data_IF_836698940156
#
_entry.id   IF_836698940156
#
_cell.length_a   1.000
_cell.length_b   1.000
_cell.length_c   1.000
_cell.angle_alpha   90.00
_cell.angle_beta   90.00
_cell.angle_gamma   90.00
#
_symmetry.space_group_name_H-M   'P 1'
#
loop_
_entity.id
_entity.type
_entity.pdbx_description
1 polymer ?
#
# COMPACT_ATOMS: atom_id res chain seq x y z
N UNK A 1 21.32 -1.61 -17.44
CA UNK A 1 20.48 -2.27 -16.84
C UNK A 1 20.71 -3.66 -15.95
N UNK A 2 20.30 -3.20 -14.63
CA UNK A 2 20.70 -4.63 -13.81
C UNK A 2 19.27 -5.37 -14.01
N UNK A 3 19.43 -6.64 -12.77
CA UNK A 3 18.78 -7.42 -13.04
C UNK A 3 17.47 -7.61 -12.61
N UNK A 4 17.07 -6.29 -11.87
CA UNK A 4 15.68 -6.13 -11.54
C UNK A 4 14.63 -5.23 -12.21
N UNK A 5 15.61 -4.06 -12.78
CA UNK A 5 15.34 -3.48 -13.79
C UNK A 5 14.74 -4.26 -15.04
N UNK A 6 15.61 -5.31 -15.58
CA UNK A 6 15.06 -6.34 -16.50
C UNK A 6 13.95 -7.01 -16.21
N UNK A 7 13.53 -7.56 -14.88
CA UNK A 7 12.56 -8.38 -14.37
C UNK A 7 11.40 -7.24 -14.44
N UNK A 8 11.20 -6.16 -14.40
CA UNK A 8 10.28 -5.55 -14.14
C UNK A 8 9.66 -5.47 -15.65
N UNK A 9 10.30 -4.77 -16.72
CA UNK A 9 10.59 -4.68 -18.05
C UNK A 9 9.48 -5.79 -18.59
N UNK A 10 10.07 -6.84 -17.76
CA UNK A 10 9.75 -7.91 -18.85
C UNK A 10 8.17 -8.40 -18.44
N UNK A 11 8.06 -7.87 -17.34
CA UNK A 11 6.42 -7.43 -16.90
C UNK A 11 5.72 -6.52 -17.39
N UNK A 12 6.09 -6.14 -18.43
CA UNK A 12 5.62 -4.11 -19.16
C UNK A 12 5.02 -3.87 -18.18
N UNK A 13 6.00 -3.71 -16.92
CA UNK A 13 5.74 -2.45 -16.32
C UNK A 13 6.99 -1.23 -16.31
N UNK A 14 6.66 -0.15 -16.00
CA UNK A 14 7.71 1.22 -16.09
C UNK A 14 8.24 1.75 -15.04
N UNK A 15 9.28 1.59 -14.90
CA UNK A 15 9.77 2.53 -13.46
C UNK A 15 9.71 4.26 -13.65
N UNK A 16 8.71 4.44 -12.81
CA UNK A 16 8.06 5.82 -12.54
C UNK A 16 9.56 6.91 -12.04
N UNK A 17 10.65 6.49 -11.42
CA UNK A 17 11.78 7.48 -10.72
C UNK A 17 12.56 8.67 -11.65
N UNK A 18 11.78 9.31 -11.72
CA UNK A 18 12.01 10.66 -12.16
C UNK A 18 12.76 11.77 -11.55
N UNK A 19 13.18 11.49 -10.20
CA UNK A 19 13.97 12.81 -9.41
C UNK A 19 14.63 12.14 -7.87
N UNK A 20 15.33 12.33 -7.60
CA UNK A 20 15.63 12.03 -6.22
C UNK A 20 15.53 12.59 -5.62
N UNK A 21 14.76 12.08 -4.50
CA UNK A 21 14.10 13.02 -2.97
C UNK A 21 12.95 13.85 -3.12
N UNK A 22 11.47 13.02 -4.36
CA UNK A 22 11.13 14.20 -4.16
C UNK A 22 9.51 13.55 -3.05
N UNK A 23 9.53 14.24 -2.16
CA UNK A 23 8.60 13.83 -1.38
C UNK A 23 7.34 13.74 -1.73
N UNK A 24 6.71 14.08 -2.48
CA UNK A 24 5.30 14.01 -2.78
C UNK A 24 4.93 12.76 -2.90
N UNK A 25 5.67 11.85 -3.95
CA UNK A 25 5.69 10.37 -4.59
C UNK A 25 6.18 9.34 -3.53
N UNK A 26 6.76 10.16 -2.50
CA UNK A 26 6.97 9.29 -1.10
C UNK A 26 5.86 9.11 0.26
N UNK A 27 5.29 10.76 0.17
CA UNK A 27 4.53 11.03 1.50
C UNK A 27 3.05 10.08 1.67
N UNK A 28 2.76 9.23 0.84
CA UNK A 28 1.76 8.26 0.96
C UNK A 28 1.94 7.03 1.55
N UNK A 29 3.32 6.40 1.21
CA UNK A 29 4.00 4.80 1.42
C UNK A 29 4.36 5.65 3.45
N UNK A 30 5.31 6.90 3.45
CA UNK A 30 5.39 7.12 4.78
C UNK A 30 4.45 6.91 5.58
N UNK A 31 3.45 7.79 4.96
CA UNK A 31 1.64 8.04 6.13
C UNK A 31 1.76 6.12 6.47
N UNK A 32 0.94 5.29 5.58
CA UNK A 32 1.01 4.19 6.00
C UNK A 32 1.68 3.66 7.03
N UNK A 33 3.21 3.54 7.19
CA UNK A 33 4.32 3.11 7.70
C UNK A 33 4.05 3.56 8.85
N UNK A 34 4.50 4.66 9.01
CA UNK A 34 4.10 5.97 10.24
C UNK A 34 2.54 5.14 11.28
N UNK A 35 1.30 5.19 10.74
CA UNK A 35 0.42 4.88 11.19
C UNK A 35 0.43 3.02 11.84
N UNK A 36 1.06 2.18 10.76
CA UNK A 36 1.25 0.74 11.05
C UNK A 36 2.29 0.46 11.93
N UNK A 37 3.54 1.09 12.25
CA UNK A 37 4.56 1.41 13.48
C UNK A 37 3.80 2.09 14.60
N UNK A 38 2.67 2.79 14.58
CA UNK A 38 2.17 3.32 16.13
C UNK A 38 1.31 2.33 16.45
N UNK A 39 0.61 2.02 15.48
CA UNK A 39 -1.11 1.05 15.97
C UNK A 39 -0.56 -0.27 16.14
N UNK A 40 0.21 -0.78 15.30
CA UNK A 40 0.59 -2.32 15.85
C UNK A 40 2.17 -2.70 16.30
N UNK A 41 3.24 -2.11 15.58
CA UNK A 41 4.24 -2.50 16.06
C UNK A 41 4.65 -2.37 17.21
N UNK A 42 4.77 -0.77 17.90
CA UNK A 42 5.09 -0.27 18.63
C UNK A 42 4.13 -0.85 20.01
N UNK A 43 2.69 -1.23 19.71
CA UNK A 43 2.35 -1.65 20.58
C UNK A 43 2.10 -2.92 21.25
N UNK A 44 2.74 -3.90 20.15
CA UNK A 44 2.66 -5.08 20.73
C UNK A 44 4.24 -5.28 20.35
N UNK A 45 4.96 -6.44 21.90
CA UNK A 45 6.04 -7.14 21.93
C UNK A 45 5.72 -8.50 21.16
N UNK A 46 5.50 -8.44 19.86
CA UNK A 46 6.25 -9.96 18.96
C UNK A 46 6.79 -10.65 19.45
N UNK A 47 6.25 -11.69 19.97
CA UNK A 47 7.75 -13.14 20.49
C UNK A 47 8.19 -13.65 19.33
N UNK A 48 7.55 -14.04 18.25
CA UNK A 48 8.21 -14.33 16.93
C UNK A 48 7.49 -13.53 16.08
N UNK A 49 8.69 -14.20 14.84
CA UNK A 49 8.09 -13.36 13.42
C UNK A 49 6.97 -14.34 12.63
N UNK A 50 6.86 -15.02 13.04
CA UNK A 50 5.14 -15.55 12.51
C UNK A 50 3.93 -14.74 13.60
N UNK A 51 3.78 -14.27 14.65
CA UNK A 51 3.14 -13.55 15.10
C UNK A 51 3.24 -12.36 15.03
N UNK A 52 4.45 -11.83 14.58
CA UNK A 52 4.81 -10.28 13.61
C UNK A 52 4.30 -10.25 12.32
N UNK A 53 4.32 -11.48 11.59
CA UNK A 53 3.40 -11.46 10.30
C UNK A 53 2.07 -11.45 10.50
N UNK A 54 1.16 -12.65 11.11
CA UNK A 54 -0.18 -12.31 11.61
C UNK A 54 -0.33 -10.86 11.74
N UNK A 55 -0.22 -10.37 13.05
CA UNK A 55 -0.21 -8.73 13.45
C UNK A 55 -0.39 -8.14 12.38
N UNK A 56 1.22 -8.00 11.95
CA UNK A 56 0.91 -6.68 10.91
C UNK A 56 0.20 -7.17 9.56
N UNK A 57 -0.51 -8.24 8.67
CA UNK A 57 -0.88 -9.07 8.33
C UNK A 57 -2.80 -8.27 8.33
N UNK A 58 -2.69 -8.87 9.36
CA UNK A 58 -4.43 -8.37 9.93
C UNK A 58 -4.32 -6.75 10.26
N UNK A 59 -3.26 -6.33 10.53
CA UNK A 59 -2.97 -4.50 10.71
C UNK A 59 -3.44 -3.89 8.99
N UNK A 60 -3.02 -4.51 8.35
CA UNK A 60 -2.56 -4.29 6.44
C UNK A 60 -3.97 -4.74 5.99
N UNK A 61 -4.72 -5.56 6.27
CA UNK A 61 -6.16 -6.01 5.72
C UNK A 61 -7.14 -5.09 6.32
N UNK A 62 -7.34 -4.58 7.59
CA UNK A 62 -7.84 -3.69 8.41
C UNK A 62 -8.04 -1.92 7.48
N UNK A 63 -6.19 -2.10 7.13
CA UNK A 63 -6.19 -0.65 6.36
C UNK A 63 -7.12 -0.48 5.34
N UNK A 64 -7.07 -1.65 4.30
CA UNK A 64 -7.54 -2.42 2.96
C UNK A 64 -9.13 -1.70 3.42
N UNK A 65 -9.62 -2.66 3.78
CA UNK A 65 -10.99 -3.44 4.06
C UNK A 65 -11.84 -2.66 5.26
N UNK A 66 -11.51 -1.88 6.15
CA UNK A 66 -12.26 -0.97 7.15
C UNK A 66 -11.79 0.02 7.23
N UNK A 67 -10.87 0.23 6.88
CA UNK A 67 -10.50 2.15 7.61
C UNK A 67 -10.86 2.72 6.07
N UNK A 68 -11.89 4.05 6.08
CA UNK A 68 -12.50 4.93 5.31
C UNK A 68 -11.34 5.58 5.61
N UNK A 69 -10.99 6.24 4.33
CA UNK A 69 -10.11 7.44 3.99
C UNK A 69 -10.90 8.40 3.28
N UNK A 70 -10.72 9.51 3.70
CA UNK A 70 -10.78 10.83 3.31
C UNK A 70 -10.70 11.93 1.98
N UNK A 71 -9.44 11.32 1.66
CA UNK A 71 -9.31 11.35 0.24
C UNK A 71 -10.01 10.14 -0.43
N UNK A 72 -10.70 9.49 -0.40
CA UNK A 72 -11.63 8.44 -1.38
C UNK A 72 -12.97 8.78 -1.06
N UNK A 73 -13.40 10.13 -0.58
CA UNK A 73 -14.70 10.07 -0.34
C UNK A 73 -15.10 9.36 0.85
N UNK A 74 -14.22 9.28 1.78
CA UNK A 74 -15.21 7.78 3.35
C UNK A 74 -15.10 6.64 3.09
N UNK A 75 -14.61 6.27 1.64
CA UNK A 75 -14.23 4.80 1.29
C UNK A 75 -13.29 4.02 1.88
N UNK A 76 -13.34 2.79 1.70
CA UNK A 76 -12.21 2.21 2.13
C UNK A 76 -11.16 2.19 1.03
N UNK A 77 -10.02 1.69 1.01
CA UNK A 77 -9.09 1.38 -0.18
C UNK A 77 -9.97 0.45 -1.46
N UNK A 78 -10.21 -1.02 -0.64
CA UNK A 78 -10.75 -1.97 -1.16
C UNK A 78 -11.92 -1.45 -1.97
N UNK A 79 -12.82 -0.71 -1.36
CA UNK A 79 -14.40 0.19 -2.50
C UNK A 79 -13.42 1.07 -3.18
N UNK A 80 -12.77 1.76 -3.24
CA UNK A 80 -12.26 2.96 -3.73
C UNK A 80 -11.70 1.96 -5.45
N UNK A 81 -10.92 1.25 -5.08
CA UNK A 81 -10.47 0.49 -6.42
C UNK A 81 -11.29 -0.51 -7.12
N UNK A 82 -11.81 -0.79 -6.23
CA UNK A 82 -12.93 -1.97 -6.88
C UNK A 82 -13.73 -1.03 -7.91
N UNK A 83 -14.64 -0.13 -7.18
CA UNK A 83 -15.10 1.01 -7.71
C UNK A 83 -14.75 1.46 -9.15
N UNK A 84 -13.29 1.46 -9.07
CA UNK A 84 -12.36 2.17 -10.66
C UNK A 84 -12.41 1.21 -11.39
N UNK A 85 -11.91 0.02 -10.87
CA UNK A 85 -12.06 -1.14 -11.90
C UNK A 85 -13.64 -1.13 -12.99
N UNK A 86 -14.35 -1.50 -11.91
CA UNK A 86 -16.03 -1.15 -12.37
C UNK A 86 -16.37 -0.38 -13.96
N UNK A 87 -15.54 0.78 -13.38
CA UNK A 87 -14.87 2.12 -14.30
C UNK A 87 -14.77 2.11 -15.88
N UNK A 88 -14.03 1.39 -15.47
CA UNK A 88 -12.80 0.66 -16.56
C UNK A 88 -12.76 -0.03 -17.26
N UNK A 89 -13.75 -1.29 -17.03
CA UNK A 89 -14.31 -2.07 -17.28
C UNK A 89 -15.41 -1.50 -18.32
N UNK A 90 -16.30 -0.76 -17.77
CA UNK A 90 -17.73 -0.08 -18.12
C UNK A 90 -16.99 0.98 -19.40
N UNK A 91 -15.75 1.20 -19.49
CA UNK A 91 -15.29 1.84 -20.51
C UNK A 91 -14.70 1.51 -21.55
N UNK A 92 -14.55 0.61 -21.58
CA UNK A 92 -13.63 -0.52 -22.44
C UNK A 92 -15.11 -1.71 -23.04
#
# INVERSE_FOLDING_TARGET
MDRHSRKVLGWRLSNSMDGRGRRIDNRMIERLWRSLKYERVYLNAFEAGSEARKGIGARISDYNGKRPHSSHGLLTQAEAYDTSDQNLKAAA
#
